data_IF_507889397899
#
_entry.id   IF_507889397899
#
_cell.length_a   1.000
_cell.length_b   1.000
_cell.length_c   1.000
_cell.angle_alpha   90.00
_cell.angle_beta   90.00
_cell.angle_gamma   90.00
#
_symmetry.space_group_name_H-M   'P 1'
#
loop_
_entity.id
_entity.type
_entity.pdbx_description
1 polymer ?
#
# COMPACT_ATOMS: atom_id res chain seq x y z
N UNK A 1 -19.93 9.33 -10.39
CA UNK A 1 -20.25 9.22 -9.28
C UNK A 1 -18.70 9.31 -8.22
N UNK A 2 -18.43 9.86 -7.65
CA UNK A 2 -16.90 10.34 -7.04
C UNK A 2 -17.16 9.70 -5.50
N UNK A 3 -17.20 8.50 -5.59
CA UNK A 3 -16.68 7.99 -3.97
C UNK A 3 -15.88 8.53 -3.24
N UNK A 4 -16.70 9.43 -2.26
CA UNK A 4 -15.61 10.07 -1.38
C UNK A 4 -15.06 8.90 -0.39
N UNK A 5 -13.68 8.04 -1.03
CA UNK A 5 -13.36 7.36 0.34
C UNK A 5 -12.98 7.73 1.39
N UNK A 6 -13.87 7.52 2.62
CA UNK A 6 -13.28 8.18 3.87
C UNK A 6 -12.44 7.37 4.32
N UNK A 7 -11.35 8.12 4.78
CA UNK A 7 -9.79 7.53 5.45
C UNK A 7 -10.42 6.19 6.89
N UNK A 8 -11.80 6.76 7.39
CA UNK A 8 -12.01 5.46 8.30
C UNK A 8 -12.88 4.37 8.07
N UNK A 9 -13.53 4.31 6.46
CA UNK A 9 -13.58 3.22 5.76
C UNK A 9 -12.36 2.38 5.32
N UNK A 10 -11.54 2.76 4.91
CA UNK A 10 -10.39 2.10 4.19
C UNK A 10 -9.83 0.70 5.10
N UNK A 11 -9.95 -0.39 4.57
CA UNK A 11 -9.04 -1.31 4.92
C UNK A 11 -7.80 -1.38 5.36
N UNK A 12 -7.37 -0.66 6.55
CA UNK A 12 -6.41 -0.08 6.74
C UNK A 12 -5.57 -1.38 7.62
N UNK A 13 -4.35 -1.84 6.83
CA UNK A 13 -3.56 -2.74 6.87
C UNK A 13 -2.76 -2.49 8.17
N UNK A 14 -3.10 -2.88 9.53
CA UNK A 14 -1.95 -2.84 10.28
C UNK A 14 -0.68 -3.89 10.34
N UNK A 15 0.51 -2.96 10.07
CA UNK A 15 1.54 -3.87 9.99
C UNK A 15 2.60 -3.30 11.18
N UNK A 16 2.84 -4.27 12.34
CA UNK A 16 3.99 -3.99 13.57
C UNK A 16 3.32 -2.98 13.62
N UNK A 17 1.80 -2.40 14.23
CA UNK A 17 0.63 -1.81 14.77
C UNK A 17 0.81 -0.15 14.57
N UNK A 18 0.86 0.33 13.22
CA UNK A 18 1.38 1.27 12.12
C UNK A 18 0.16 0.62 10.94
N UNK A 19 -0.58 2.44 10.87
CA UNK A 19 -1.82 2.50 10.05
C UNK A 19 -1.08 1.81 8.66
N UNK A 20 -0.99 1.24 7.46
CA UNK A 20 -0.14 1.17 6.24
C UNK A 20 -1.40 1.03 5.05
N UNK A 21 -1.54 1.58 3.95
CA UNK A 21 -2.40 1.36 3.18
C UNK A 21 -1.67 0.52 2.04
N UNK A 22 -2.29 -0.57 1.17
CA UNK A 22 -1.96 -0.87 -0.19
C UNK A 22 -1.69 0.03 -1.62
N UNK A 23 -0.54 0.04 -2.03
CA UNK A 23 -0.43 1.09 -3.68
C UNK A 23 -1.59 1.65 -4.54
N UNK A 24 -2.13 0.33 -4.44
CA UNK A 24 -4.02 0.49 -4.75
C UNK A 24 -4.44 1.46 -4.29
N UNK A 25 -4.87 1.52 -2.85
CA UNK A 25 -5.16 2.26 -2.16
C UNK A 25 -4.80 3.89 -1.85
N UNK A 26 -3.42 4.00 -2.27
CA UNK A 26 -2.81 5.20 -2.14
C UNK A 26 -3.12 5.46 -2.79
N UNK A 27 -3.26 5.01 -4.56
CA UNK A 27 -2.93 5.62 -6.28
C UNK A 27 -4.89 6.06 -6.22
N UNK A 28 -5.69 4.94 -5.38
CA UNK A 28 -7.14 5.31 -5.10
C UNK A 28 -7.52 7.21 -4.55
N UNK A 29 -6.77 7.05 -3.84
CA UNK A 29 -7.46 8.27 -2.54
C UNK A 29 -6.29 9.84 -3.36
N UNK A 30 -5.17 9.12 -4.47
CA UNK A 30 -4.74 10.64 -4.84
C UNK A 30 -5.57 10.43 -6.68
N UNK A 31 -6.07 10.09 -6.47
CA UNK A 31 -7.07 9.76 -7.98
C UNK A 31 -6.07 9.74 -9.05
N UNK A 32 -5.03 8.70 -8.69
CA UNK A 32 -3.89 8.48 -9.88
C UNK A 32 -4.02 6.88 -10.12
N UNK A 33 -2.90 5.93 -10.90
CA UNK A 33 -2.62 5.07 -11.15
C UNK A 33 -2.00 4.16 -10.13
N UNK A 34 -1.96 3.06 -9.71
CA UNK A 34 -0.90 2.23 -8.55
C UNK A 34 0.77 2.15 -9.54
N UNK A 35 0.27 2.48 -10.81
CA UNK A 35 1.75 2.30 -11.42
C UNK A 35 2.70 3.68 -11.42
N UNK A 36 2.44 4.56 -11.94
CA UNK A 36 2.39 5.81 -11.19
C UNK A 36 3.06 6.26 -10.07
N UNK A 37 2.55 5.25 -8.64
CA UNK A 37 2.89 5.35 -7.15
C UNK A 37 4.07 4.39 -7.26
N UNK A 38 4.53 3.31 -8.06
CA UNK A 38 5.63 2.34 -8.29
C UNK A 38 6.60 3.37 -8.75
N UNK A 39 6.77 3.94 -10.28
CA UNK A 39 7.09 5.07 -10.64
C UNK A 39 7.99 5.80 -10.03
N UNK A 40 7.05 6.62 -9.17
CA UNK A 40 7.60 8.08 -8.26
C UNK A 40 8.24 7.55 -7.48
N UNK A 41 8.29 6.02 -6.68
CA UNK A 41 9.15 5.70 -5.59
C UNK A 41 9.97 4.85 -6.11
N UNK A 42 10.51 4.17 -7.36
CA UNK A 42 11.50 4.13 -7.97
C UNK A 42 12.49 5.35 -8.61
N UNK A 43 11.77 6.49 -8.64
CA UNK A 43 12.19 7.54 -9.27
C UNK A 43 12.84 8.48 -7.95
N UNK A 44 12.19 8.47 -6.55
CA UNK A 44 12.93 8.89 -5.69
C UNK A 44 12.72 7.91 -4.04
N UNK A 45 13.68 6.87 -4.86
CA UNK A 45 14.07 6.08 -3.75
C UNK A 45 14.74 6.13 -2.76
N UNK A 46 16.06 7.06 -2.99
CA UNK A 46 16.77 7.96 -1.62
C UNK A 46 15.31 8.51 -1.04
N UNK A 47 14.81 9.04 -1.17
CA UNK A 47 13.71 9.87 -0.19
C UNK A 47 12.98 8.75 0.69
N UNK A 48 12.44 7.94 0.02
CA UNK A 48 12.11 7.04 0.64
C UNK A 48 12.89 5.62 1.85
N UNK A 49 11.74 5.42 2.92
CA UNK A 49 13.01 4.65 3.79
C UNK A 49 12.51 3.80 3.97
N UNK A 50 12.66 2.47 4.48
CA UNK A 50 11.80 1.17 4.74
C UNK A 50 11.90 1.32 6.42
N UNK A 51 10.67 0.76 6.13
CA UNK A 51 10.10 1.06 8.22
C UNK A 51 9.81 2.34 8.60
N UNK A 52 10.16 3.45 7.57
CA UNK A 52 9.42 4.72 8.36
C UNK A 52 8.69 5.14 7.13
N UNK A 53 8.44 4.93 6.15
CA UNK A 53 7.63 5.84 4.52
C UNK A 53 7.25 4.61 4.23
N UNK A 54 7.55 3.22 3.59
CA UNK A 54 7.27 2.12 3.24
C UNK A 54 7.81 0.70 3.79
N UNK A 55 6.64 -0.39 4.06
CA UNK A 55 7.08 -1.71 4.60
C UNK A 55 7.17 -2.53 3.13
N UNK A 56 7.85 -3.03 2.67
CA UNK A 56 7.49 -4.12 1.82
C UNK A 56 7.80 -5.64 2.33
N UNK A 57 6.31 -5.62 1.76
CA UNK A 57 5.91 -7.78 2.31
C UNK A 57 6.35 -8.48 1.29
N UNK A 58 6.53 -9.41 1.76
CA UNK A 58 7.74 -10.37 0.40
C UNK A 58 7.33 -12.06 1.26
N UNK A 59 7.19 -12.68 0.53
CA UNK A 59 7.23 -14.45 0.65
C UNK A 59 5.63 -14.65 1.91
N UNK A 60 6.13 -15.38 3.08
CA UNK A 60 4.58 -15.87 3.66
C UNK A 60 3.96 -14.47 4.33
N UNK A 61 4.56 -13.36 4.29
CA UNK A 61 4.19 -11.94 4.89
C UNK A 61 3.02 -11.95 3.95
N UNK A 62 3.32 -11.95 2.88
CA UNK A 62 2.49 -11.59 1.95
C UNK A 62 1.31 -12.54 1.83
N UNK A 63 1.62 -13.62 2.09
CA UNK A 63 0.33 -14.93 1.82
C UNK A 63 -0.96 -14.46 2.77
N UNK A 64 -0.16 -14.43 4.30
CA UNK A 64 -0.86 -14.24 5.27
C UNK A 64 -1.75 -13.00 5.19
N UNK A 65 -1.16 -11.54 4.70
CA UNK A 65 -1.45 -10.18 4.28
C UNK A 65 -2.77 -10.56 3.31
N UNK A 66 -3.03 -11.24 1.81
CA UNK A 66 -3.53 -11.89 1.13
C UNK A 66 -4.85 -12.16 1.92
N UNK A 67 -4.81 -13.36 2.88
CA UNK A 67 -6.09 -14.01 3.70
C UNK A 67 -6.50 -12.84 4.36
N UNK A 68 -5.77 -11.74 4.98
CA UNK A 68 -6.47 -10.98 5.85
C UNK A 68 -7.04 -9.95 4.76
N UNK A 69 -6.83 -9.53 3.72
CA UNK A 69 -7.12 -8.53 2.74
C UNK A 69 -7.98 -8.84 1.71
N UNK A 70 -8.81 -9.86 1.94
CA UNK A 70 -9.53 -10.55 0.51
C UNK A 70 -10.24 -9.77 -0.29
N UNK A 71 -11.14 -8.37 0.54
CA UNK A 71 -11.77 -7.43 -0.43
C UNK A 71 -10.98 -6.16 -1.34
N UNK A 72 -8.87 -6.99 -1.47
CA UNK A 72 -8.40 -5.69 -1.81
C UNK A 72 -7.27 -6.72 -3.51
N UNK A 73 -8.16 -8.28 -3.70
CA UNK A 73 -7.99 -8.38 -5.28
C UNK A 73 -6.59 -8.44 -5.43
N UNK A 74 -5.54 -8.63 -4.82
CA UNK A 74 -4.15 -8.71 -4.55
C UNK A 74 -3.61 -9.99 -5.50
N UNK A 75 -3.71 -10.03 -6.72
CA UNK A 75 -2.90 -10.97 -7.69
C UNK A 75 -2.05 -12.02 -7.01
N UNK A 76 -2.38 -13.14 -6.92
CA UNK A 76 -1.66 -14.26 -6.43
C UNK A 76 -0.53 -14.54 -7.08
N UNK A 77 0.13 -13.81 -8.46
CA UNK A 77 0.63 -13.79 -8.74
C UNK A 77 2.21 -12.87 -8.16
N UNK A 78 1.78 -11.95 -7.35
CA UNK A 78 2.48 -10.83 -6.88
C UNK A 78 3.40 -11.47 -5.81
N UNK A 79 4.95 -10.96 -5.80
CA UNK A 79 6.10 -11.96 -5.33
C UNK A 79 6.44 -10.79 -4.27
N UNK A 80 6.01 -9.69 -3.96
CA UNK A 80 6.00 -8.41 -2.88
C UNK A 80 5.06 -7.49 -3.35
N UNK A 81 4.33 -7.03 -2.46
CA UNK A 81 3.62 -5.79 -1.88
C UNK A 81 4.34 -4.92 -1.25
N UNK A 82 4.38 -3.40 -1.58
CA UNK A 82 4.53 -2.22 -1.02
C UNK A 82 3.30 -1.87 -0.19
N UNK A 83 3.56 -1.77 1.31
CA UNK A 83 2.84 -0.88 2.17
C UNK A 83 3.10 0.64 2.23
N UNK A 84 2.41 1.40 2.39
CA UNK A 84 2.52 2.89 2.69
C UNK A 84 2.30 3.26 3.91
N UNK A 85 3.29 4.02 4.65
CA UNK A 85 2.65 4.62 5.74
C UNK A 85 2.35 6.10 5.84
N UNK A 86 1.32 6.57 6.55
CA UNK A 86 1.03 8.44 6.56
C UNK A 86 2.08 9.01 6.01
N UNK A 87 3.27 8.40 6.60
CA UNK A 87 4.18 9.71 5.91
C UNK A 87 5.08 9.46 4.83
N UNK A 88 4.58 8.22 4.08
CA UNK A 88 4.99 7.94 2.47
C UNK A 88 4.23 8.16 1.83
N UNK A 89 3.05 8.41 2.24
CA UNK A 89 1.88 9.01 1.62
C UNK A 89 2.12 10.34 1.17
N UNK A 90 2.17 10.82 2.58
CA UNK A 90 2.80 12.42 2.49
C UNK A 90 3.68 13.54 1.30
#
# INVERSE_FOLDING_TARGET
MTDQISVSTLPSVRHDNIPCITTELLAQLYGTEPDYIRKNHNRNIERFIEGKHFFKVVGDELKNLRVSLRPLQISPKTRSLILWTERGAA
#
